data_IF_093767853830
#
_entry.id   IF_093767853830
#
_cell.length_a   1.000
_cell.length_b   1.000
_cell.length_c   1.000
_cell.angle_alpha   90.00
_cell.angle_beta   90.00
_cell.angle_gamma   90.00
#
_symmetry.space_group_name_H-M   'P 1'
#
loop_
_entity.id
_entity.type
_entity.pdbx_description
1 polymer ?
#
# COMPACT_ATOMS: atom_id res chain seq x y z
N UNK A 1 -13.01 45.54 -7.22
CA UNK A 1 -13.56 44.35 -6.50
C UNK A 1 -12.00 44.34 -6.07
N UNK A 2 -12.17 43.88 -4.35
CA UNK A 2 -10.91 42.89 -4.03
C UNK A 2 -10.86 41.88 -4.17
N UNK A 3 -9.63 41.54 -5.47
CA UNK A 3 -9.40 40.07 -5.48
C UNK A 3 -8.68 39.30 -4.89
N UNK A 4 -9.39 38.20 -4.03
CA UNK A 4 -9.35 37.28 -3.19
C UNK A 4 -8.45 37.16 -3.41
N UNK A 5 -6.93 37.06 -2.56
CA UNK A 5 -6.23 35.82 -2.42
C UNK A 5 -6.54 34.12 -3.20
N UNK A 6 -5.58 34.02 -4.35
CA UNK A 6 -5.95 32.47 -4.50
C UNK A 6 -6.18 31.65 -3.51
N UNK A 7 -6.64 30.79 -3.25
CA UNK A 7 -6.86 29.21 -2.20
C UNK A 7 -5.06 28.67 -2.85
N UNK A 8 -4.32 28.61 -1.60
CA UNK A 8 -3.32 27.48 -1.93
C UNK A 8 -3.29 26.38 -2.26
N UNK A 9 -3.15 25.43 -3.00
CA UNK A 9 -3.63 23.96 -2.80
C UNK A 9 -2.02 23.12 -2.89
N UNK A 10 -1.72 22.33 -1.65
CA UNK A 10 -0.58 21.42 -2.16
C UNK A 10 -1.15 19.81 -2.41
N UNK A 11 -0.23 19.64 -3.20
CA UNK A 11 -0.27 18.34 -3.69
C UNK A 11 0.93 17.63 -3.27
N UNK A 12 0.70 16.56 -2.44
CA UNK A 12 1.69 15.57 -1.99
C UNK A 12 2.18 14.58 -2.22
N UNK A 13 3.64 13.94 -2.42
CA UNK A 13 3.57 12.76 -2.25
C UNK A 13 3.41 12.22 -3.65
N UNK A 14 3.90 13.19 -4.59
CA UNK A 14 3.90 12.91 -5.92
C UNK A 14 4.63 12.41 -6.67
N UNK A 15 5.43 11.35 -6.39
CA UNK A 15 6.78 11.02 -6.32
C UNK A 15 7.12 10.69 -8.06
N UNK A 16 5.80 10.04 -8.91
CA UNK A 16 5.94 9.86 -10.24
C UNK A 16 5.87 11.17 -11.02
N UNK A 17 5.51 12.58 -10.57
CA UNK A 17 4.99 13.75 -11.24
C UNK A 17 4.30 13.66 -11.99
N UNK A 18 2.93 12.77 -11.61
CA UNK A 18 2.24 13.37 -12.92
C UNK A 18 0.62 13.72 -12.71
N UNK A 19 0.16 14.30 -11.19
CA UNK A 19 -0.38 14.67 -10.58
C UNK A 19 -1.78 15.58 -11.33
N UNK A 20 -0.74 16.72 -12.16
CA UNK A 20 -1.54 17.42 -13.32
C UNK A 20 -1.76 17.34 -14.46
N UNK A 21 -1.24 15.52 -14.63
CA UNK A 21 -1.31 15.06 -16.09
C UNK A 21 -2.80 14.03 -16.30
N UNK A 22 -2.60 13.36 -14.65
CA UNK A 22 -3.66 12.55 -14.53
C UNK A 22 -5.29 13.07 -14.79
N UNK A 23 -6.14 14.30 -14.31
CA UNK A 23 -6.89 15.20 -14.36
C UNK A 23 -6.99 16.40 -14.84
N UNK A 24 -8.20 17.14 -14.86
CA UNK A 24 -8.40 18.00 -15.51
C UNK A 24 -8.69 19.07 -14.52
N UNK A 25 -7.51 20.10 -14.06
CA UNK A 25 -7.31 20.98 -13.43
C UNK A 25 -7.65 22.21 -13.55
N UNK A 26 -7.99 22.33 -14.88
CA UNK A 26 -8.98 23.67 -15.54
C UNK A 26 -9.76 24.25 -14.53
N UNK A 27 -10.74 23.85 -13.95
CA UNK A 27 -11.82 24.24 -13.14
C UNK A 27 -11.57 25.26 -11.67
N UNK A 28 -10.09 24.82 -11.50
CA UNK A 28 -9.61 25.87 -10.97
C UNK A 28 -8.50 26.45 -10.89
N UNK A 29 -8.55 26.87 -12.16
CA UNK A 29 -7.67 28.25 -13.25
C UNK A 29 -8.14 29.59 -12.49
N UNK A 30 -7.24 30.48 -11.77
CA UNK A 30 -7.51 31.49 -11.38
C UNK A 30 -8.50 30.99 -9.70
N UNK A 31 -8.89 30.37 -9.37
CA UNK A 31 -9.19 29.92 -8.03
C UNK A 31 -8.62 29.45 -7.43
N UNK A 32 -7.46 28.79 -7.81
CA UNK A 32 -6.35 28.25 -6.61
C UNK A 32 -5.11 28.23 -7.76
N UNK A 33 -4.08 28.43 -6.40
CA UNK A 33 -2.61 28.21 -6.50
C UNK A 33 -2.05 26.78 -6.17
N UNK A 34 -1.55 26.23 -7.26
CA UNK A 34 -1.47 24.64 -7.39
C UNK A 34 0.12 24.29 -7.08
N UNK A 35 1.08 23.97 -6.17
CA UNK A 35 1.99 23.40 -6.24
C UNK A 35 2.01 21.93 -5.21
N UNK A 36 3.08 21.06 -6.23
CA UNK A 36 3.41 19.55 -6.34
C UNK A 36 4.43 19.31 -5.65
N UNK A 37 4.51 18.68 -4.90
CA UNK A 37 5.42 17.92 -3.81
C UNK A 37 6.13 16.70 -4.81
N UNK A 38 6.99 16.52 -5.00
CA UNK A 38 7.33 14.95 -5.80
C UNK A 38 8.54 14.52 -4.91
N UNK A 39 8.75 15.14 -3.50
CA UNK A 39 9.69 14.43 -2.41
C UNK A 39 8.65 14.06 -1.32
N UNK A 40 8.61 13.09 -0.50
CA UNK A 40 8.53 13.64 0.93
C UNK A 40 8.79 14.01 1.75
N UNK A 41 8.36 14.07 2.89
CA UNK A 41 9.28 15.70 3.58
C UNK A 41 8.93 14.86 5.23
N UNK A 42 10.12 13.88 5.75
CA UNK A 42 10.09 13.19 7.20
C UNK A 42 10.35 14.12 7.99
N UNK A 43 9.69 14.05 8.97
CA UNK A 43 9.47 14.46 10.16
C UNK A 43 8.89 15.79 10.54
N UNK A 44 8.16 16.16 11.61
CA UNK A 44 6.74 17.20 12.21
C UNK A 44 7.04 18.55 11.60
N UNK A 45 8.43 19.27 11.80
CA UNK A 45 8.93 20.72 11.84
C UNK A 45 9.09 20.91 10.75
N UNK A 46 10.11 20.34 9.32
CA UNK A 46 9.68 19.97 8.17
C UNK A 46 8.11 20.22 7.40
N UNK A 47 7.04 18.99 7.70
CA UNK A 47 6.08 19.06 7.26
C UNK A 47 5.41 20.37 7.76
N UNK A 48 5.62 21.03 8.41
CA UNK A 48 4.82 22.06 9.17
C UNK A 48 5.30 23.34 8.24
N UNK A 49 6.99 23.42 8.10
CA UNK A 49 7.30 24.52 7.57
C UNK A 49 6.62 24.45 5.99
N UNK A 50 6.46 22.86 5.48
CA UNK A 50 5.97 22.86 4.13
C UNK A 50 4.62 23.31 4.15
N UNK A 51 3.93 23.07 5.35
CA UNK A 51 2.04 23.41 4.74
C UNK A 51 2.24 24.17 5.35
N UNK A 52 2.54 25.21 6.03
CA UNK A 52 1.80 26.49 6.53
C UNK A 52 1.55 27.21 5.78
N UNK A 53 1.71 27.53 4.71
CA UNK A 53 1.16 28.72 3.62
C UNK A 53 -0.21 28.16 3.17
N UNK A 54 -0.22 26.65 3.13
CA UNK A 54 -1.46 26.20 2.37
C UNK A 54 -3.14 26.38 3.07
N UNK A 55 -4.10 26.27 2.25
CA UNK A 55 -5.46 26.21 2.63
C UNK A 55 -6.17 25.02 2.47
N UNK A 56 -5.49 24.13 1.35
CA UNK A 56 -5.73 22.85 1.12
C UNK A 56 -4.97 21.62 0.60
N UNK A 57 -4.71 20.51 1.67
CA UNK A 57 -3.67 19.68 1.25
C UNK A 57 -4.63 18.36 0.59
N UNK A 58 -4.03 17.86 -0.96
CA UNK A 58 -4.39 16.70 -1.14
C UNK A 58 -2.96 15.29 -1.01
N UNK A 59 -3.61 14.76 0.22
CA UNK A 59 -3.00 13.64 0.71
C UNK A 59 -2.89 12.06 -0.32
N UNK A 60 -1.78 11.86 -0.52
CA UNK A 60 -1.66 10.64 -1.43
C UNK A 60 -1.05 9.53 -0.24
N UNK A 61 -2.70 8.74 0.00
CA UNK A 61 -3.09 7.66 1.24
C UNK A 61 -2.46 7.90 2.33
N UNK A 62 -1.76 6.81 2.98
CA UNK A 62 -1.26 7.18 4.16
C UNK A 62 0.34 7.41 4.66
N UNK A 63 0.63 8.19 3.25
CA UNK A 63 1.96 8.35 2.70
C UNK A 63 2.65 9.28 3.86
N UNK A 64 1.62 10.60 4.17
CA UNK A 64 2.17 11.55 5.14
C UNK A 64 0.63 11.66 5.93
N UNK A 65 1.51 11.29 7.54
CA UNK A 65 0.46 11.43 8.75
C UNK A 65 0.06 12.65 8.94
N UNK A 66 -1.74 13.11 9.20
CA UNK A 66 -2.06 14.08 9.58
C UNK A 66 -2.65 13.57 11.27
N UNK A 67 -2.02 13.79 12.08
CA UNK A 67 -2.08 13.97 13.14
C UNK A 67 -2.52 15.10 13.93
N UNK A 68 -3.38 14.74 14.91
CA UNK A 68 -3.81 15.95 15.99
C UNK A 68 -3.15 17.10 16.13
N UNK A 69 -1.43 17.06 16.41
CA UNK A 69 -0.78 17.85 16.79
C UNK A 69 -0.36 18.65 15.25
N UNK A 70 0.02 17.55 13.71
CA UNK A 70 -0.20 18.60 12.93
C UNK A 70 -1.12 19.22 12.17
N UNK A 71 -2.67 18.83 12.51
CA UNK A 71 -3.87 19.78 11.83
C UNK A 71 -3.85 20.88 12.89
N UNK A 72 -3.66 20.50 14.38
CA UNK A 72 -3.68 22.11 15.19
C UNK A 72 -2.57 23.00 15.01
N UNK A 73 -1.43 22.99 14.48
CA UNK A 73 -0.52 23.30 14.02
C UNK A 73 -0.36 24.48 12.73
N UNK A 74 -1.09 23.67 12.29
CA UNK A 74 -1.68 24.58 10.52
C UNK A 74 -2.63 25.59 10.70
N UNK A 75 -2.53 26.73 10.79
CA UNK A 75 -3.29 27.77 10.81
C UNK A 75 -4.48 27.60 9.73
N UNK A 76 -3.87 27.91 8.58
CA UNK A 76 -4.59 28.30 7.23
C UNK A 76 -5.06 26.91 6.87
N UNK A 77 -4.96 25.24 7.62
CA UNK A 77 -5.50 24.15 6.47
C UNK A 77 -7.31 24.53 6.80
N UNK A 78 -8.10 24.32 5.83
CA UNK A 78 -9.45 24.29 5.84
C UNK A 78 -9.80 22.58 5.18
N UNK A 79 -8.95 22.26 4.15
CA UNK A 79 -10.07 20.97 3.25
C UNK A 79 -8.23 19.82 3.24
N UNK A 80 -8.20 18.68 3.77
CA UNK A 80 -7.96 17.99 3.36
C UNK A 80 -8.23 16.98 2.43
N UNK A 81 -8.23 16.62 1.11
CA UNK A 81 -8.49 16.06 0.34
C UNK A 81 -7.76 14.92 -0.17
N UNK A 82 -8.16 13.51 0.65
CA UNK A 82 -7.52 12.18 0.89
C UNK A 82 -8.01 10.82 -0.27
N UNK A 83 -6.66 10.89 -1.16
CA UNK A 83 -6.91 9.57 -2.09
C UNK A 83 -7.20 8.45 -1.29
N UNK A 84 -8.33 7.23 -1.75
CA UNK A 84 -9.11 6.61 -0.95
C UNK A 84 -9.99 6.57 -0.33
N UNK A 85 -10.81 5.35 0.04
CA UNK A 85 -11.88 5.61 0.31
C UNK A 85 -12.01 5.72 2.10
N UNK A 86 -10.72 5.75 2.86
CA UNK A 86 -10.49 6.08 4.10
C UNK A 86 -9.04 6.20 4.26
N UNK A 87 -8.49 6.97 4.99
CA UNK A 87 -6.95 7.72 5.76
C UNK A 87 -6.88 7.18 6.90
N UNK A 88 -6.66 6.16 7.61
CA UNK A 88 -6.59 5.98 9.09
C UNK A 88 -5.16 6.76 9.39
N UNK A 89 -4.45 7.72 8.66
CA UNK A 89 -3.16 8.48 9.31
C UNK A 89 -3.88 10.18 9.17
N UNK A 90 -5.42 10.25 9.57
CA UNK A 90 -6.12 11.48 9.47
C UNK A 90 -6.57 11.32 10.67
N UNK A 91 -6.25 12.07 11.97
CA UNK A 91 -7.14 12.61 12.89
C UNK A 91 -8.44 13.15 12.74
N UNK A 92 -9.75 12.32 12.41
CA UNK A 92 -10.68 12.87 11.91
C UNK A 92 -11.40 14.38 13.07
N UNK A 93 -10.97 13.48 14.46
CA UNK A 93 -11.55 14.61 15.47
C UNK A 93 -11.23 15.82 15.47
N UNK A 94 -9.90 15.66 15.15
CA UNK A 94 -8.76 16.99 15.36
C UNK A 94 -9.12 18.13 14.13
N UNK A 95 -9.32 16.82 12.93
CA UNK A 95 -9.97 18.12 12.03
C UNK A 95 -11.15 18.89 11.88
N UNK A 96 -12.24 17.65 12.33
CA UNK A 96 -13.65 18.33 12.94
C UNK A 96 -13.55 19.92 13.73
N UNK A 97 -12.50 19.61 14.89
CA UNK A 97 -12.32 20.50 15.80
C UNK A 97 -11.65 21.50 15.72
N UNK A 98 -10.72 21.39 14.86
CA UNK A 98 -10.54 22.74 13.75
C UNK A 98 -11.29 23.42 12.19
N UNK A 99 -12.51 22.80 12.37
CA UNK A 99 -13.04 22.76 10.77
C UNK A 99 -12.98 23.07 9.88
N UNK A 100 -11.74 21.75 9.84
CA UNK A 100 -10.79 21.33 8.59
C UNK A 100 -11.83 20.23 7.90
N UNK A 101 -12.40 20.63 7.03
CA UNK A 101 -12.87 19.37 5.87
C UNK A 101 -12.38 18.24 5.39
N UNK A 102 -12.30 17.19 5.75
CA UNK A 102 -11.79 15.80 5.20
C UNK A 102 -12.70 15.20 3.95
N UNK A 103 -12.37 14.99 2.81
CA UNK A 103 -12.82 14.70 1.75
C UNK A 103 -11.97 12.90 0.81
N UNK A 104 -12.52 12.36 0.83
CA UNK A 104 -12.41 11.23 0.35
C UNK A 104 -12.06 11.09 -1.46
N UNK A 105 -11.78 10.02 -1.93
CA UNK A 105 -11.92 9.86 -3.40
C UNK A 105 -12.60 8.14 -3.57
N UNK A 106 -13.11 8.07 -5.11
CA UNK A 106 -12.92 6.51 -5.31
C UNK A 106 -11.55 5.49 -5.38
N UNK A 107 -12.08 4.42 -4.87
CA UNK A 107 -10.78 3.14 -4.86
C UNK A 107 -11.47 2.50 -5.31
N UNK A 108 -10.53 1.22 -6.03
CA UNK A 108 -10.67 0.24 -6.39
C UNK A 108 -9.42 -1.15 -6.12
N UNK A 109 -9.52 -2.04 -5.99
CA UNK A 109 -8.64 -2.96 -5.49
C UNK A 109 -7.99 -3.65 -6.48
N UNK A 110 -8.36 -3.49 -7.59
CA UNK A 110 -7.88 -4.27 -9.61
C UNK A 110 -6.28 -4.10 -8.97
N UNK A 111 -5.39 -2.96 -8.55
CA UNK A 111 -4.44 -2.36 -9.15
C UNK A 111 -3.43 -3.21 -7.93
N UNK A 112 -3.84 -3.76 -7.19
CA UNK A 112 -2.80 -4.15 -5.38
C UNK A 112 -3.23 -5.91 -5.68
N UNK A 113 -4.65 -6.11 -6.61
CA UNK A 113 -4.62 -7.65 -6.58
C UNK A 113 -3.40 -8.25 -8.08
N UNK A 114 -3.85 -7.22 -9.36
CA UNK A 114 -2.88 -7.90 -9.73
C UNK A 114 -1.22 -8.04 -9.69
N UNK A 115 -0.71 -6.27 -8.84
CA UNK A 115 0.24 -6.30 -8.36
C UNK A 115 0.92 -7.75 -7.40
N UNK A 116 0.04 -8.04 -6.29
CA UNK A 116 0.57 -9.12 -5.83
C UNK A 116 0.79 -10.39 -7.07
N UNK A 117 -0.21 -10.68 -8.23
CA UNK A 117 0.66 -11.60 -8.36
C UNK A 117 1.71 -11.44 -9.51
N UNK A 118 1.68 -10.26 -9.95
CA UNK A 118 3.25 -9.90 -10.89
C UNK A 118 4.37 -10.17 -9.50
N UNK A 119 4.22 -10.02 -8.29
CA UNK A 119 5.13 -10.15 -7.11
C UNK A 119 5.10 -11.92 -7.30
N UNK A 120 4.61 -12.37 -6.86
CA UNK A 120 4.65 -13.73 -7.28
C UNK A 120 4.71 -14.51 -8.28
N UNK A 121 4.33 -14.12 -9.57
CA UNK A 121 5.39 -14.46 -10.14
C UNK A 121 6.41 -14.22 -10.66
N UNK A 122 7.54 -13.16 -10.53
CA UNK A 122 8.19 -12.62 -10.66
C UNK A 122 9.31 -13.13 -9.64
N UNK A 123 9.10 -13.35 -8.10
CA UNK A 123 9.81 -14.01 -7.23
C UNK A 123 9.75 -15.17 -7.74
N UNK A 124 8.93 -16.50 -8.03
CA UNK A 124 8.58 -17.48 -8.18
C UNK A 124 9.65 -18.42 -9.46
N UNK A 125 9.92 -16.91 -10.51
CA UNK A 125 10.56 -16.97 -11.89
C UNK A 125 11.97 -16.15 -12.26
N UNK A 126 12.03 -15.87 -10.75
CA UNK A 126 13.26 -15.07 -10.26
C UNK A 126 13.92 -13.67 -11.70
N UNK A 127 12.62 -13.48 -11.96
CA UNK A 127 12.75 -12.85 -13.38
C UNK A 127 13.53 -11.20 -13.06
N UNK A 128 13.25 -10.60 -12.02
CA UNK A 128 14.50 -9.52 -11.97
C UNK A 128 15.25 -10.06 -11.49
N UNK A 129 16.19 -10.82 -10.93
CA UNK A 129 17.56 -11.44 -10.95
C UNK A 129 18.04 -11.90 -12.25
N UNK A 130 17.17 -12.66 -13.61
CA UNK A 130 17.07 -12.90 -14.53
C UNK A 130 17.18 -11.88 -15.42
N UNK A 131 16.96 -10.87 -15.75
CA UNK A 131 16.97 -9.52 -16.45
C UNK A 131 17.99 -8.94 -15.52
N UNK A 132 18.32 -8.36 -14.90
CA UNK A 132 19.81 -8.08 -14.33
C UNK A 132 20.82 -8.94 -15.16
N UNK A 133 21.14 -9.91 -14.78
CA UNK A 133 21.78 -10.98 -15.35
C UNK A 133 21.79 -10.79 -16.83
N UNK A 134 20.99 -10.92 -17.56
CA UNK A 134 21.23 -10.56 -18.75
C UNK A 134 21.56 -9.37 -19.33
N UNK A 135 21.04 -7.96 -18.38
CA UNK A 135 21.86 -6.75 -18.65
C UNK A 135 23.33 -6.19 -18.73
N UNK A 136 23.62 -7.28 -17.61
CA UNK A 136 25.25 -7.26 -17.15
C UNK A 136 25.74 -8.62 -18.28
N UNK A 137 25.53 -8.89 -18.73
CA UNK A 137 26.29 -9.59 -20.14
C UNK A 137 26.20 -11.58 -19.63
N UNK A 138 25.63 -11.58 -18.74
CA UNK A 138 25.03 -12.76 -18.24
C UNK A 138 24.25 -13.40 -18.73
N UNK A 139 23.92 -14.97 -18.67
CA UNK A 139 22.69 -15.35 -19.14
C UNK A 139 21.65 -16.16 -17.76
N UNK A 140 20.96 -17.49 -18.42
CA UNK A 140 20.30 -18.35 -17.45
C UNK A 140 21.16 -18.52 -16.09
N UNK A 141 20.68 -17.96 -14.96
CA UNK A 141 21.58 -18.15 -13.34
C UNK A 141 20.75 -18.85 -12.51
N UNK A 142 19.22 -18.95 -12.58
CA UNK A 142 18.16 -19.73 -11.72
C UNK A 142 17.39 -20.78 -12.13
N UNK A 143 16.82 -21.23 -11.17
CA UNK A 143 15.66 -22.23 -11.88
C UNK A 143 14.77 -21.86 -11.05
N UNK A 144 13.65 -21.65 -11.77
CA UNK A 144 12.48 -21.40 -11.39
C UNK A 144 11.40 -22.22 -10.86
N UNK A 145 10.23 -21.89 -10.00
CA UNK A 145 9.16 -23.07 -9.52
C UNK A 145 7.85 -22.64 -10.25
N UNK A 146 7.47 -23.62 -10.47
CA UNK A 146 5.71 -23.62 -11.21
C UNK A 146 4.84 -23.15 -9.89
N UNK A 147 4.23 -23.11 -10.34
CA UNK A 147 2.52 -22.70 -9.22
C UNK A 147 1.60 -24.26 -9.54
N UNK A 148 1.45 -24.60 -10.55
CA UNK A 148 0.69 -25.73 -9.98
C UNK A 148 0.87 -26.88 -9.64
N UNK A 149 -0.52 -27.35 -8.29
CA UNK A 149 -0.09 -28.01 -7.42
C UNK A 149 0.60 -27.74 -6.19
N UNK A 150 1.19 -26.33 -6.15
CA UNK A 150 1.47 -26.18 -4.91
C UNK A 150 0.06 -25.20 -3.36
N UNK A 151 0.31 -25.11 -3.31
CA UNK A 151 -0.34 -23.98 -1.68
C UNK A 151 -0.48 -23.02 -1.68
N UNK A 152 -1.15 -22.32 -2.02
CA UNK A 152 -1.48 -20.65 -2.00
C UNK A 152 -2.29 -20.66 -0.25
N UNK A 153 -1.71 -19.83 0.66
CA UNK A 153 -2.29 -19.50 1.78
C UNK A 153 -2.75 -18.39 1.75
N UNK A 154 -3.73 -17.60 2.16
CA UNK A 154 -4.32 -16.87 2.31
C UNK A 154 -4.23 -16.01 4.02
N UNK A 155 -3.58 -15.02 4.42
CA UNK A 155 -4.12 -14.60 5.29
C UNK A 155 -5.02 -13.58 5.35
N UNK A 156 -6.32 -13.71 5.44
CA UNK A 156 -6.91 -12.92 5.12
C UNK A 156 -7.94 -13.57 4.13
N UNK A 157 -9.16 -13.56 3.63
CA UNK A 157 -9.63 -13.70 2.59
C UNK A 157 -10.83 -12.96 2.83
N UNK A 158 -10.40 -11.39 2.89
CA UNK A 158 -11.40 -10.25 2.04
C UNK A 158 -11.53 -9.73 0.57
N UNK A 159 -11.79 -8.78 0.46
CA UNK A 159 -11.73 -8.06 -1.26
C UNK A 159 -10.74 -8.43 -1.69
N UNK A 160 -9.52 -8.17 -1.62
CA UNK A 160 -8.51 -8.46 -2.43
C UNK A 160 -7.91 -9.95 -2.10
N UNK A 161 -7.88 -10.49 -1.26
CA UNK A 161 -7.51 -12.14 -0.42
C UNK A 161 -8.35 -13.25 -1.18
N UNK A 162 -10.04 -12.69 -1.78
CA UNK A 162 -10.91 -13.53 -2.25
C UNK A 162 -10.41 -13.52 -4.18
N UNK A 163 -9.75 -12.39 -4.36
CA UNK A 163 -9.98 -12.34 -5.97
C UNK A 163 -8.27 -13.13 -6.04
N UNK A 164 -7.23 -12.54 -5.21
CA UNK A 164 -6.17 -13.64 -5.67
C UNK A 164 -6.31 -15.30 -5.88
N UNK A 165 -7.02 -15.29 -4.33
CA UNK A 165 -7.34 -17.00 -4.17
C UNK A 165 -8.18 -17.09 -6.01
N UNK A 166 -8.80 -16.25 -6.02
CA UNK A 166 -9.39 -16.97 -7.94
C UNK A 166 -8.66 -17.36 -8.27
N UNK A 167 -7.22 -16.57 -8.83
CA UNK A 167 -6.53 -16.38 -10.19
C UNK A 167 -5.57 -17.21 -9.15
N UNK A 168 -5.87 -17.81 -8.06
CA UNK A 168 -4.52 -19.07 -7.46
C UNK A 168 -5.00 -20.16 -8.59
N UNK A 169 -6.74 -20.41 -8.08
CA UNK A 169 -6.78 -21.44 -9.07
C UNK A 169 -7.01 -21.95 -10.41
N UNK A 170 -6.95 -20.28 -11.00
CA UNK A 170 -6.65 -20.39 -12.45
C UNK A 170 -5.21 -20.80 -12.91
N UNK A 171 -4.31 -21.20 -11.49
CA UNK A 171 -2.63 -21.39 -11.90
C UNK A 171 -2.59 -22.76 -11.01
N UNK A 172 -3.78 -23.41 -11.09
CA UNK A 172 -4.05 -24.55 -10.57
C UNK A 172 -3.40 -25.17 -9.29
N UNK A 173 -3.41 -24.27 -8.26
CA UNK A 173 -2.97 -24.20 -6.74
C UNK A 173 -3.87 -24.62 -5.87
N UNK A 174 -3.59 -25.35 -5.05
CA UNK A 174 -4.70 -25.61 -3.83
C UNK A 174 -4.72 -23.87 -2.79
N UNK A 175 -6.07 -23.85 -2.83
CA UNK A 175 -6.09 -22.43 -2.50
C UNK A 175 -6.88 -22.40 -0.64
N UNK A 176 -5.94 -21.99 0.25
CA UNK A 176 -6.15 -22.48 2.07
C UNK A 176 -6.49 -21.08 2.21
N UNK A 177 -7.26 -20.76 3.29
CA UNK A 177 -7.33 -19.79 4.22
C UNK A 177 -7.39 -19.43 5.53
N UNK A 178 -7.24 -18.84 6.32
CA UNK A 178 -7.25 -18.51 7.28
C UNK A 178 -7.58 -17.33 7.76
N UNK A 179 -8.57 -16.87 8.90
CA UNK A 179 -8.53 -15.39 9.63
C UNK A 179 -9.15 -15.21 10.47
N UNK A 180 -9.38 -14.53 11.72
CA UNK A 180 -9.59 -14.72 13.04
C UNK A 180 -11.12 -14.91 12.63
N UNK A 181 -12.04 -14.01 11.94
CA UNK A 181 -13.39 -14.17 11.76
C UNK A 181 -13.73 -14.78 10.67
N UNK A 182 -13.05 -15.91 9.72
CA UNK A 182 -12.97 -16.33 8.44
C UNK A 182 -13.84 -17.47 9.12
N UNK A 183 -15.18 -18.03 8.65
CA UNK A 183 -16.57 -19.09 8.64
C UNK A 183 -15.87 -20.33 7.57
N UNK A 184 -16.50 -21.46 7.75
CA UNK A 184 -16.43 -22.21 6.87
C UNK A 184 -17.18 -22.11 5.61
N UNK A 185 -18.47 -21.29 5.71
CA UNK A 185 -19.09 -21.09 5.10
C UNK A 185 -19.21 -19.82 3.61
N UNK A 186 -18.26 -19.00 4.81
CA UNK A 186 -17.82 -18.17 3.84
C UNK A 186 -16.55 -18.19 2.84
N UNK A 187 -15.59 -19.14 3.82
CA UNK A 187 -14.54 -19.62 2.70
C UNK A 187 -15.22 -20.43 1.20
N UNK A 188 -15.43 -21.54 1.25
CA UNK A 188 -16.44 -22.14 0.84
C UNK A 188 -17.54 -21.46 -0.55
N UNK A 189 -17.88 -20.48 -0.06
CA UNK A 189 -18.52 -19.63 -0.68
C UNK A 189 -17.81 -18.84 -2.26
N UNK A 190 -16.40 -18.48 -1.85
CA UNK A 190 -15.19 -18.73 -2.32
C UNK A 190 -14.61 -19.71 -2.93
N UNK A 191 -15.14 -20.40 -3.01
CA UNK A 191 -13.96 -21.94 -3.32
C UNK A 191 -12.87 -22.05 -2.73
N UNK A 192 -12.65 -21.70 -1.05
CA UNK A 192 -11.52 -21.74 -0.78
C UNK A 192 -11.65 -22.91 0.48
N UNK A 193 -10.75 -23.28 0.92
CA UNK A 193 -10.44 -24.16 1.93
C UNK A 193 -10.04 -23.49 3.22
N UNK A 194 -10.86 -23.40 4.59
CA UNK A 194 -10.47 -22.89 5.13
C UNK A 194 -9.91 -23.76 6.36
N UNK A 195 -8.78 -23.20 6.85
CA UNK A 195 -7.60 -24.01 7.89
C UNK A 195 -7.06 -23.30 8.97
N UNK A 196 -6.91 -23.93 10.30
CA UNK A 196 -6.47 -23.25 11.04
C UNK A 196 -5.22 -22.86 11.22
N UNK A 197 -4.74 -21.54 11.93
CA UNK A 197 -3.89 -20.70 11.63
C UNK A 197 -2.25 -21.51 11.13
N UNK A 198 -2.34 -22.46 12.39
CA UNK A 198 -0.71 -23.40 12.30
C UNK A 198 -0.77 -24.25 11.20
N UNK A 199 -1.86 -24.71 10.42
CA UNK A 199 -2.16 -25.45 9.04
C UNK A 199 -1.81 -24.62 7.88
N UNK A 200 -2.46 -23.51 7.48
CA UNK A 200 -1.97 -22.30 6.69
C UNK A 200 -0.39 -21.91 6.95
N UNK A 201 0.17 -21.46 7.27
CA UNK A 201 1.64 -21.43 8.02
C UNK A 201 2.46 -22.96 7.40
N UNK A 202 2.24 -24.02 7.98
CA UNK A 202 3.03 -25.11 7.69
C UNK A 202 2.54 -25.76 6.46
N UNK A 203 1.32 -25.73 5.99
CA UNK A 203 1.66 -26.04 4.33
C UNK A 203 1.59 -24.88 3.13
N UNK A 204 1.40 -24.13 3.39
CA UNK A 204 1.50 -22.74 2.49
C UNK A 204 3.40 -23.03 1.34
N UNK A 205 3.01 -22.77 0.23
CA UNK A 205 4.30 -22.65 -0.14
C UNK A 205 4.05 -21.32 -0.92
N UNK A 206 3.64 -20.83 -0.82
CA UNK A 206 3.40 -19.43 -1.21
C UNK A 206 2.26 -19.01 -0.25
N UNK A 207 2.67 -17.59 0.99
CA UNK A 207 2.00 -17.06 2.15
C UNK A 207 1.44 -15.62 1.31
N UNK A 208 0.64 -15.76 1.31
CA UNK A 208 0.16 -14.18 0.66
C UNK A 208 -1.11 -13.34 2.19
N UNK A 209 -0.72 -11.80 2.20
CA UNK A 209 -1.25 -11.14 3.69
C UNK A 209 -2.15 -10.45 2.86
N UNK A 210 -3.56 -10.45 3.43
CA UNK A 210 -4.85 -9.66 2.42
C UNK A 210 -5.24 -9.16 4.32
N UNK A 211 -4.95 -9.21 5.36
CA UNK A 211 -5.43 -8.23 6.37
C UNK A 211 -4.94 -6.85 6.46
N UNK A 212 -6.13 -6.28 7.32
CA UNK A 212 -6.12 -5.22 7.72
C UNK A 212 -5.18 -4.63 9.20
N UNK A 213 -4.10 -3.72 9.22
CA UNK A 213 -3.88 -3.76 10.22
C UNK A 213 -4.66 -3.30 11.58
N UNK A 214 -4.17 -3.30 12.89
CA UNK A 214 -4.89 -3.11 14.33
C UNK A 214 -4.23 -3.58 14.61
N UNK A 215 -4.39 -3.29 15.83
CA UNK A 215 -4.14 -4.01 17.58
C UNK A 215 -3.33 -5.62 17.05
N UNK A 216 -4.73 -6.08 16.81
CA UNK A 216 -4.79 -8.08 17.09
C UNK A 216 -4.13 -8.28 15.80
N UNK A 217 -3.85 -7.55 14.78
CA UNK A 217 -2.98 -8.53 13.80
C UNK A 217 -1.72 -7.61 13.22
N UNK A 218 -1.07 -6.69 14.21
CA UNK A 218 -0.02 -6.42 14.46
C UNK A 218 0.71 -7.38 14.86
N UNK A 219 1.97 -7.48 14.16
CA UNK A 219 3.29 -8.60 13.93
C UNK A 219 2.43 -10.04 14.37
N UNK A 220 1.28 -10.28 13.37
CA UNK A 220 0.91 -11.28 13.84
C UNK A 220 1.10 -12.45 13.09
N UNK A 221 2.66 -12.30 12.02
CA UNK A 221 3.35 -13.19 11.60
C UNK A 221 4.79 -12.77 12.30
N UNK A 222 5.06 -13.24 13.05
CA UNK A 222 6.11 -13.33 14.09
C UNK A 222 6.79 -14.71 13.59
N UNK A 223 8.08 -14.66 14.62
CA UNK A 223 9.13 -15.87 14.85
C UNK A 223 8.50 -16.69 14.78
N UNK A 224 7.37 -16.87 15.51
CA UNK A 224 6.98 -18.34 15.47
C UNK A 224 6.53 -18.85 14.27
N UNK A 225 5.15 -17.86 14.00
CA UNK A 225 4.87 -18.00 12.29
C UNK A 225 5.82 -18.88 11.45
N UNK A 226 6.94 -17.72 10.99
CA UNK A 226 7.87 -18.16 10.22
C UNK A 226 8.45 -19.01 10.48
N UNK A 227 8.87 -19.83 12.02
CA UNK A 227 9.37 -21.28 12.14
C UNK A 227 8.83 -22.24 11.55
N UNK A 228 7.31 -21.97 11.72
CA UNK A 228 6.69 -22.74 10.90
C UNK A 228 6.57 -23.34 9.38
N UNK A 229 6.79 -22.71 8.46
CA UNK A 229 6.31 -22.15 7.25
C UNK A 229 7.63 -23.32 6.75
N UNK A 230 7.82 -23.95 5.56
CA UNK A 230 8.41 -24.83 4.75
C UNK A 230 9.91 -24.03 4.41
N UNK A 231 10.85 -24.47 4.11
CA UNK A 231 12.09 -24.00 4.02
C UNK A 231 11.95 -23.58 3.21
N UNK A 232 11.06 -24.04 2.02
CA UNK A 232 10.99 -23.79 0.41
C UNK A 232 9.96 -22.82 0.19
N UNK A 233 9.23 -22.48 1.41
CA UNK A 233 8.24 -21.24 0.53
C UNK A 233 8.75 -19.70 0.27
N UNK A 234 7.37 -19.00 0.20
CA UNK A 234 7.38 -17.74 0.15
C UNK A 234 6.86 -16.82 0.94
N UNK A 235 6.76 -15.65 1.45
CA UNK A 235 5.95 -14.75 1.96
C UNK A 235 5.54 -13.64 0.93
N UNK A 236 4.61 -13.25 0.83
CA UNK A 236 4.25 -12.02 -0.07
C UNK A 236 3.24 -11.10 1.17
N UNK A 237 3.46 -9.54 0.91
CA UNK A 237 3.23 -8.34 1.82
C UNK A 237 3.05 -7.71 0.76
N UNK A 238 1.46 -7.38 0.43
CA UNK A 238 1.11 -6.07 -0.41
C UNK A 238 -0.27 -5.95 0.46
N UNK A 239 0.12 -5.68 1.88
CA UNK A 239 -0.99 -5.22 2.87
C UNK A 239 -0.45 -4.05 3.15
N UNK A 240 0.35 -4.33 4.62
CA UNK A 240 0.68 -3.34 5.56
C UNK A 240 2.14 -4.04 6.14
N UNK A 241 3.10 -3.31 6.25
CA UNK A 241 4.45 -3.38 6.93
C UNK A 241 3.94 -4.19 8.34
N UNK A 242 3.78 -3.69 9.48
CA UNK A 242 3.22 -4.30 10.86
C UNK A 242 2.71 -4.96 11.23
N UNK A 243 2.27 -6.04 9.46
CA UNK A 243 1.22 -7.36 9.88
C UNK A 243 2.87 -8.28 9.85
N UNK A 244 4.11 -7.86 9.87
CA UNK A 244 4.96 -9.00 9.88
C UNK A 244 5.57 -8.16 10.67
N UNK A 245 6.77 -9.30 11.80
CA UNK A 245 7.54 -9.01 12.21
C UNK A 245 9.11 -8.67 11.18
N UNK A 246 9.88 -7.22 11.00
CA UNK A 246 10.95 -7.08 10.29
C UNK A 246 11.81 -7.98 10.30
N UNK A 247 12.15 -7.78 11.66
CA UNK A 247 13.00 -8.38 12.42
C UNK A 247 13.42 -9.73 12.08
N UNK A 248 11.81 -10.19 12.60
CA UNK A 248 11.48 -12.11 12.53
C UNK A 248 11.66 -12.26 11.13
N UNK A 249 11.37 -11.20 10.47
CA UNK A 249 11.55 -11.77 8.58
C UNK A 249 12.71 -11.62 8.16
N UNK A 250 13.68 -10.80 8.41
CA UNK A 250 14.86 -10.47 8.22
C UNK A 250 15.77 -11.88 8.43
N UNK A 251 15.70 -12.18 9.87
CA UNK A 251 16.73 -13.09 10.63
C UNK A 251 15.92 -14.48 9.98
N UNK A 252 15.02 -14.67 9.32
CA UNK A 252 14.14 -16.11 8.74
C UNK A 252 14.78 -16.06 7.06
N UNK A 253 14.92 -14.89 6.52
CA UNK A 253 15.27 -14.69 5.43
C UNK A 253 16.95 -15.43 5.61
N UNK A 254 17.86 -14.54 6.38
CA UNK A 254 19.23 -14.07 6.19
C UNK A 254 19.62 -16.30 6.55
N UNK A 255 19.03 -16.54 7.09
CA UNK A 255 19.08 -17.97 7.77
C UNK A 255 18.75 -18.88 7.16
N UNK A 256 17.79 -18.56 5.82
CA UNK A 256 17.17 -20.07 4.75
C UNK A 256 16.45 -20.54 5.61
N UNK A 257 15.89 -20.06 6.24
CA UNK A 257 14.28 -20.86 6.97
C UNK A 257 13.15 -20.52 6.27
N UNK A 258 13.03 -19.23 5.45
CA UNK A 258 12.43 -18.91 4.58
C UNK A 258 13.29 -18.61 2.94
N UNK A 259 12.41 -19.52 1.81
CA UNK A 259 13.28 -19.29 0.61
C UNK A 259 13.60 -17.65 0.42
N UNK A 260 12.12 -16.80 0.24
CA UNK A 260 12.19 -15.83 -0.27
C UNK A 260 10.57 -14.89 0.61
N UNK A 261 10.65 -13.29 0.12
CA UNK A 261 9.59 -12.80 0.56
C UNK A 261 9.45 -10.95 -0.88
N UNK A 262 8.45 -10.96 -1.08
CA UNK A 262 8.09 -9.93 -2.00
C UNK A 262 7.42 -9.36 -1.37
N UNK A 263 7.77 -7.74 -0.68
CA UNK A 263 7.67 -6.85 0.44
C UNK A 263 7.21 -5.86 -0.48
N UNK A 264 6.26 -4.84 -0.41
CA UNK A 264 5.63 -3.51 -1.23
C UNK A 264 5.65 -2.69 -0.02
N UNK A 265 5.28 -3.18 1.16
CA UNK A 265 4.79 -1.97 2.06
C UNK A 265 6.12 -2.51 3.99
N UNK A 266 6.63 -1.52 4.55
CA UNK A 266 7.37 -1.49 5.59
C UNK A 266 6.42 -0.85 6.68
N UNK A 267 7.21 -1.02 8.30
CA UNK A 267 6.79 -0.33 9.37
C UNK A 267 7.12 0.97 8.70
N UNK A 268 8.44 1.68 8.92
CA UNK A 268 8.58 2.97 7.78
C UNK A 268 8.44 2.91 6.70
N UNK A 269 8.05 3.98 5.89
CA UNK A 269 7.99 4.55 4.54
C UNK A 269 8.06 6.41 4.77
N UNK A 270 9.10 6.64 3.21
CA UNK A 270 9.92 5.62 2.94
C UNK A 270 11.16 4.63 3.44
N UNK A 271 11.17 3.43 3.11
CA UNK A 271 12.30 2.34 3.78
C UNK A 271 13.49 3.55 3.80
N UNK A 272 14.08 2.93 4.90
CA UNK A 272 15.51 3.60 5.20
C UNK A 272 16.56 3.21 4.21
N UNK A 273 17.60 3.58 3.82
CA UNK A 273 18.50 3.50 2.24
C UNK A 273 19.61 1.92 3.30
N UNK A 274 20.10 2.29 4.67
CA UNK A 274 20.08 1.25 4.79
C UNK A 274 19.77 0.00 5.98
N UNK A 275 18.02 -0.02 5.45
CA UNK A 275 17.31 -1.28 6.01
C UNK A 275 17.71 -2.44 4.90
N UNK A 276 18.21 -3.63 5.57
CA UNK A 276 18.49 -5.22 5.27
C UNK A 276 17.88 -5.56 4.30
N UNK A 277 16.48 -5.60 3.97
CA UNK A 277 15.26 -5.77 3.43
C UNK A 277 15.98 -5.17 1.47
N UNK A 278 16.64 -3.89 1.53
CA UNK A 278 16.60 -3.87 0.32
C UNK A 278 17.99 -4.43 0.10
N UNK A 279 18.60 -5.33 0.91
CA UNK A 279 20.36 -6.09 0.16
C UNK A 279 19.94 -7.49 -0.02
N UNK A 280 19.11 -8.31 1.04
CA UNK A 280 18.53 -9.47 1.16
C UNK A 280 18.58 -9.90 -0.71
N UNK A 281 19.43 -10.58 -0.85
CA UNK A 281 19.05 -11.08 -2.70
C UNK A 281 18.19 -12.48 -2.47
N UNK A 282 17.21 -12.60 -1.98
CA UNK A 282 15.81 -13.50 -1.52
C UNK A 282 14.71 -12.43 -1.30
N UNK A 283 15.01 -11.46 -1.20
CA UNK A 283 14.10 -10.53 -1.67
C UNK A 283 13.78 -9.48 -2.70
N UNK A 284 11.85 -9.73 -3.00
CA UNK A 284 11.69 -8.98 -3.98
C UNK A 284 10.90 -7.28 -3.60
N UNK A 285 12.29 -6.70 -3.36
CA UNK A 285 11.55 -5.35 -2.28
C UNK A 285 10.95 -4.25 -3.42
N UNK A 286 9.72 -3.62 -3.44
CA UNK A 286 8.98 -2.79 -4.03
C UNK A 286 8.45 -1.34 -3.45
N UNK A 287 8.48 -0.24 -3.96
CA UNK A 287 8.49 1.30 -2.94
C UNK A 287 6.46 1.26 -2.98
N UNK A 288 6.14 0.05 -2.11
CA UNK A 288 4.83 0.30 -1.55
C UNK A 288 3.84 1.16 -3.19
N UNK A 289 3.69 0.11 -4.26
CA UNK A 289 3.08 0.36 -5.50
C UNK A 289 1.88 -0.63 -6.15
N UNK A 290 1.84 -1.21 -4.80
CA UNK A 290 0.81 -1.90 -5.70
C UNK A 290 -0.83 -1.54 -5.82
N UNK A 291 -0.75 -0.03 -5.74
CA UNK A 291 -2.13 0.66 -5.94
C UNK A 291 -1.70 2.18 -7.02
N UNK A 292 -0.22 1.56 -7.21
CA UNK A 292 -0.14 2.63 -8.23
C UNK A 292 -0.18 2.10 -9.52
N UNK A 293 -1.38 2.61 -10.14
CA UNK A 293 -2.07 2.41 -11.77
C UNK A 293 -2.79 3.44 -12.17
N UNK A 294 -2.32 3.68 -13.40
CA UNK A 294 -2.77 4.85 -13.98
C UNK A 294 -4.54 5.22 -13.94
N UNK A 295 -5.07 3.89 -13.86
CA UNK A 295 -6.72 4.13 -14.04
C UNK A 295 -7.15 4.72 -12.67
N UNK A 296 -6.45 3.90 -11.27
CA UNK A 296 -6.77 4.51 -10.05
C UNK A 296 -6.20 6.13 -10.13
N UNK A 297 -5.14 6.08 -10.28
CA UNK A 297 -4.69 7.71 -10.55
C UNK A 297 -5.59 8.73 -11.03
N UNK A 298 -6.07 8.35 -12.38
CA UNK A 298 -6.99 9.12 -12.68
C UNK A 298 -8.15 9.32 -12.08
N UNK A 299 -8.65 8.29 -10.97
CA UNK A 299 -10.07 8.40 -10.03
C UNK A 299 -9.31 9.38 -9.31
N UNK A 300 -8.07 9.58 -8.80
CA UNK A 300 -7.96 9.80 -7.40
C UNK A 300 -7.49 11.41 -7.71
N UNK A 301 -7.02 11.42 -9.15
CA UNK A 301 -6.68 12.88 -8.95
C UNK A 301 -8.07 13.83 -9.45
N UNK A 302 -8.67 13.09 -10.43
CA UNK A 302 -10.17 13.26 -10.76
C UNK A 302 -11.04 13.74 -9.89
N UNK A 303 -11.27 12.92 -8.99
CA UNK A 303 -12.19 13.10 -7.33
C UNK A 303 -11.34 14.40 -6.74
N UNK A 304 -10.19 14.56 -6.41
CA UNK A 304 -9.92 15.21 -5.78
C UNK A 304 -9.57 16.90 -6.27
N UNK A 305 -9.64 17.17 -7.92
CA UNK A 305 -10.46 18.48 -8.24
C UNK A 305 -11.61 18.34 -8.09
N UNK A 306 -12.24 17.62 -8.21
CA UNK A 306 -14.26 17.60 -8.06
C UNK A 306 -13.96 18.21 -6.66
N UNK A 307 -13.47 17.53 -5.78
CA UNK A 307 -13.72 18.00 -4.29
C UNK A 307 -13.08 18.57 -4.05
N UNK A 308 -12.22 19.66 -4.65
CA UNK A 308 -11.76 20.96 -4.35
C UNK A 308 -12.73 21.94 -4.87
N UNK A 309 -13.13 21.63 -5.86
CA UNK A 309 -14.41 22.63 -7.01
C UNK A 309 -15.59 22.62 -6.02
N UNK A 310 -16.47 21.82 -5.53
CA UNK A 310 -17.18 21.76 -4.81
C UNK A 310 -16.92 22.53 -3.65
N UNK A 311 -15.78 22.12 -3.20
CA UNK A 311 -15.43 23.18 -1.61
C UNK A 311 -15.29 24.62 -1.80
N UNK A 312 -14.84 25.21 -3.36
CA UNK A 312 -14.58 26.25 -3.27
C UNK A 312 -16.12 27.18 -3.67
N UNK A 313 -17.28 26.19 -4.20
CA UNK A 313 -18.18 26.24 -4.32
C UNK A 313 -19.55 26.95 -3.49
N UNK A 314 -19.02 25.06 -2.75
CA UNK A 314 -19.72 25.72 -1.33
C UNK A 314 -19.50 26.97 -0.41
N UNK A 315 -18.39 28.04 -0.43
CA UNK A 315 -18.16 29.17 -0.14
C UNK A 315 -18.60 30.41 -0.56
N UNK A 316 -19.03 30.18 -2.07
CA UNK A 316 -19.79 31.23 -2.65
C UNK A 316 -20.99 32.00 -2.63
N UNK A 317 -21.28 30.70 -1.98
CA UNK A 317 -22.94 30.96 -1.35
C UNK A 317 -23.23 31.37 -0.47
#
# INVERSE_FOLDING_TARGET
MPTSTPIKVAVLDDYQNVALSMADWSPLAGRADITVFNDHVAGRDALLERLRPFDIVCAMRERTPFSRDIIESLPNLKLIASTGAANASIDLDAAAARGVEVRHTGYQSTPTIEFTWALILAMMRHVPAENRSLRDGGWQTALGSELAGKTLGLLGLGRVGSAVGVIGRAFRMNVIAWSQNLTRERAEEKGVELVDKDTLFKTSDVLSIHLRLSERTHHLVGANELAQMKPTSRLVNTSRGPLVDSAALVDALRSGKLAGAAIDVYDEEPLAANDPLRSLPNVLATPHIGYVSEELYRTFYGDTVRNIVEWLDARKA
#
